data_IF_841754939201
#
_entry.id   IF_841754939201
#
_cell.length_a   1.000
_cell.length_b   1.000
_cell.length_c   1.000
_cell.angle_alpha   90.00
_cell.angle_beta   90.00
_cell.angle_gamma   90.00
#
_symmetry.space_group_name_H-M   'P 1'
#
loop_
_entity.id
_entity.type
_entity.pdbx_description
1 polymer ?
#
# COMPACT_ATOMS: atom_id res chain seq x y z
N UNK A 1 -8.00 1.28 10.30
CA UNK A 1 -7.40 2.64 11.17
C UNK A 1 -8.03 3.68 10.46
N UNK A 2 -8.85 4.48 11.38
CA UNK A 2 -9.40 5.33 10.87
C UNK A 2 -9.17 6.90 11.42
N UNK A 3 -8.07 7.07 11.66
CA UNK A 3 -7.10 8.20 12.43
C UNK A 3 -6.40 8.07 10.83
N UNK A 4 -7.06 8.69 9.69
CA UNK A 4 -6.55 9.80 8.39
C UNK A 4 -7.52 10.59 7.85
N UNK A 5 -6.66 11.35 7.40
CA UNK A 5 -8.06 12.34 6.56
C UNK A 5 -7.10 12.11 4.80
N UNK A 6 -8.40 11.45 3.83
CA UNK A 6 -7.67 11.30 2.86
C UNK A 6 -8.46 11.97 1.91
N UNK A 7 -7.55 12.64 0.94
CA UNK A 7 -7.82 13.67 0.01
C UNK A 7 -7.72 13.11 -1.31
N UNK A 8 -8.28 12.91 -2.29
CA UNK A 8 -8.25 12.58 -3.98
C UNK A 8 -8.94 13.76 -5.03
N UNK A 9 -7.70 13.93 -5.59
CA UNK A 9 -7.80 14.86 -6.62
C UNK A 9 -7.80 14.13 -8.32
N UNK A 10 -8.53 14.25 -8.43
CA UNK A 10 -9.18 13.95 -9.73
C UNK A 10 -9.02 14.94 -11.20
N UNK A 11 -8.87 14.51 -12.44
CA UNK A 11 -8.54 15.73 -13.41
C UNK A 11 -9.37 15.11 -14.71
N UNK A 12 -10.06 15.27 -15.56
CA UNK A 12 -11.04 14.67 -15.96
C UNK A 12 -11.67 13.54 -15.91
N UNK A 13 -12.54 13.14 -14.35
CA UNK A 13 -12.57 11.82 -14.20
C UNK A 13 -11.27 10.70 -14.00
N UNK A 14 -10.43 11.07 -14.31
CA UNK A 14 -8.95 10.52 -13.42
C UNK A 14 -8.50 10.79 -12.56
N UNK A 15 -8.33 9.76 -11.06
CA UNK A 15 -7.85 10.13 -9.87
C UNK A 15 -6.12 10.50 -10.64
N UNK A 16 -5.54 11.22 -10.16
CA UNK A 16 -4.35 11.76 -10.63
C UNK A 16 -3.31 12.08 -8.99
N UNK A 17 -3.98 12.33 -7.77
CA UNK A 17 -3.15 12.44 -6.48
C UNK A 17 -3.86 11.83 -5.93
N UNK A 18 -3.25 11.05 -4.18
CA UNK A 18 -4.04 10.99 -3.41
C UNK A 18 -3.07 11.14 -2.82
N UNK A 19 -3.65 12.33 -1.53
CA UNK A 19 -3.24 12.59 -0.15
C UNK A 19 -3.14 12.11 0.84
N UNK A 20 -2.46 11.67 2.09
CA UNK A 20 -2.85 10.49 3.15
C UNK A 20 -2.49 11.25 3.87
N UNK A 21 -3.52 12.13 5.13
CA UNK A 21 -3.24 12.98 5.75
C UNK A 21 -3.09 12.19 7.40
N UNK A 22 -1.74 12.16 8.18
CA UNK A 22 -1.80 11.47 9.24
C UNK A 22 -1.14 12.78 10.67
N UNK A 23 -1.21 11.81 11.73
CA UNK A 23 -0.88 12.67 12.90
C UNK A 23 0.71 12.01 12.74
N UNK A 24 1.73 12.72 13.44
CA UNK A 24 2.77 12.82 13.61
C UNK A 24 3.54 11.27 14.40
N UNK A 25 2.46 11.24 15.46
CA UNK A 25 3.29 9.92 15.85
C UNK A 25 2.57 8.50 15.45
N UNK A 26 1.45 8.81 14.47
CA UNK A 26 1.02 7.75 14.07
C UNK A 26 1.78 7.52 12.48
N UNK A 27 2.58 8.40 11.78
CA UNK A 27 3.62 8.35 10.73
C UNK A 27 4.79 6.99 10.86
N UNK A 28 5.22 6.81 11.49
CA UNK A 28 6.02 5.89 11.69
C UNK A 28 5.43 4.51 11.21
N UNK A 29 4.26 4.14 12.00
CA UNK A 29 3.68 2.65 11.95
C UNK A 29 2.92 2.41 10.42
N UNK A 30 2.75 3.63 9.98
CA UNK A 30 1.62 3.52 8.57
C UNK A 30 1.56 2.30 7.76
N UNK A 31 1.70 1.70 7.05
CA UNK A 31 1.90 0.50 5.87
C UNK A 31 2.48 1.29 4.79
N UNK A 32 1.70 2.47 4.86
CA UNK A 32 2.24 2.80 3.36
C UNK A 32 3.89 3.58 3.27
N UNK A 33 3.98 3.57 4.61
CA UNK A 33 5.38 4.59 5.10
C UNK A 33 6.58 2.76 4.99
N UNK A 34 6.20 2.22 5.42
CA UNK A 34 6.42 1.03 5.95
C UNK A 34 7.03 -0.16 5.01
N UNK A 35 5.88 -0.14 3.41
CA UNK A 35 5.70 -0.50 2.52
C UNK A 35 7.25 0.06 1.76
N UNK A 36 6.99 1.43 1.80
CA UNK A 36 7.68 2.41 0.85
C UNK A 36 9.02 1.97 1.56
N UNK A 37 9.65 1.85 2.84
CA UNK A 37 10.97 1.96 3.52
C UNK A 37 11.54 0.51 2.99
N UNK A 38 10.48 -0.30 3.48
CA UNK A 38 10.91 -2.01 2.78
C UNK A 38 11.70 -2.14 1.27
N UNK A 39 10.78 -1.84 0.05
CA UNK A 39 11.21 -1.76 -1.13
C UNK A 39 12.15 -0.73 -1.19
N UNK A 40 12.72 -0.06 -0.69
CA UNK A 40 13.93 1.22 -0.65
C UNK A 40 15.01 0.28 -0.91
N UNK A 41 15.23 -0.47 0.40
CA UNK A 41 16.49 -1.19 1.04
C UNK A 41 16.47 -2.34 0.26
N UNK A 42 15.24 -2.98 -0.70
CA UNK A 42 15.42 -4.26 -1.28
C UNK A 42 14.93 -4.14 -2.32
N UNK A 43 15.89 -4.29 -3.66
CA UNK A 43 15.55 -3.76 -5.14
C UNK A 43 14.80 -5.13 -5.29
N UNK A 44 14.98 -6.13 -5.20
CA UNK A 44 14.62 -8.20 -5.67
C UNK A 44 13.02 -7.67 -5.21
N UNK A 45 12.80 -6.82 -3.87
CA UNK A 45 11.12 -6.95 -3.57
C UNK A 45 10.70 -6.03 -4.44
N UNK A 46 11.30 -5.01 -4.32
CA UNK A 46 10.38 -3.91 -5.90
C UNK A 46 10.37 -4.50 -7.02
N UNK A 47 11.70 -5.27 -7.36
CA UNK A 47 11.39 -5.83 -8.68
C UNK A 47 10.09 -6.71 -8.59
N UNK A 48 9.84 -7.61 -7.61
CA UNK A 48 8.93 -8.61 -7.59
C UNK A 48 7.27 -7.63 -7.30
N UNK A 49 7.69 -6.57 -6.54
CA UNK A 49 6.03 -5.75 -6.57
C UNK A 49 5.87 -5.00 -7.70
N UNK A 50 6.71 -4.65 -8.79
CA UNK A 50 6.80 -4.04 -10.03
C UNK A 50 6.17 -5.00 -10.91
N UNK A 51 6.34 -6.23 -10.67
CA UNK A 51 6.32 -7.19 -11.79
C UNK A 51 4.61 -7.57 -11.45
N UNK A 52 4.60 -7.72 -10.46
CA UNK A 52 3.25 -8.12 -10.11
C UNK A 52 2.00 -6.57 -10.72
N UNK A 53 2.38 -5.78 -10.41
CA UNK A 53 1.58 -4.46 -10.84
C UNK A 53 1.69 -4.30 -12.71
N UNK A 54 2.53 -4.44 -13.47
CA UNK A 54 2.38 -4.89 -14.49
C UNK A 54 1.79 -5.86 -14.76
N UNK A 55 1.79 -7.22 -14.05
CA UNK A 55 0.85 -8.26 -14.99
C UNK A 55 -0.57 -8.30 -14.76
N UNK A 56 -0.97 -6.86 -13.33
CA UNK A 56 -2.01 -6.70 -13.36
C UNK A 56 -2.77 -5.70 -14.04
N UNK A 57 -1.71 -5.00 -14.59
CA UNK A 57 -2.11 -3.91 -15.78
C UNK A 57 -2.59 -4.75 -17.42
N UNK A 58 -1.41 -5.50 -17.27
CA UNK A 58 -1.70 -6.85 -18.66
C UNK A 58 -2.93 -7.58 -18.86
N UNK A 59 -3.27 -7.91 -17.62
CA UNK A 59 -4.60 -9.05 -17.27
C UNK A 59 -5.85 -8.14 -17.74
N UNK A 60 -6.06 -6.56 -17.71
CA UNK A 60 -6.84 -6.26 -18.34
C UNK A 60 -7.82 -5.75 -16.40
N UNK A 61 -6.81 -6.02 -15.50
CA UNK A 61 -7.97 -5.49 -14.10
C UNK A 61 -8.20 -4.39 -13.88
N UNK A 62 -9.53 -4.06 -13.08
CA UNK A 62 -10.40 -2.43 -13.25
C UNK A 62 -9.09 -2.37 -12.08
N UNK A 63 -9.23 -0.81 -12.57
CA UNK A 63 -8.65 0.43 -11.40
C UNK A 63 -9.08 0.02 -9.84
N UNK A 64 -10.20 -0.64 -9.50
CA UNK A 64 -10.86 -0.86 -8.01
C UNK A 64 -10.83 -1.64 -8.39
N UNK A 65 -10.42 -2.67 -8.89
CA UNK A 65 -10.14 -4.02 -8.40
C UNK A 65 -8.47 -4.28 -7.96
N UNK A 66 -7.54 -3.60 -8.65
CA UNK A 66 -6.67 -3.57 -8.91
C UNK A 66 -5.78 -3.46 -7.19
N UNK A 67 -6.32 -2.22 -6.51
CA UNK A 67 -5.57 -2.66 -4.90
C UNK A 67 -6.21 -3.57 -4.24
N UNK A 68 -7.05 -4.37 -4.47
CA UNK A 68 -7.34 -5.88 -3.68
C UNK A 68 -6.60 -6.94 -4.37
N UNK A 69 -6.45 -7.40 -5.88
CA UNK A 69 -5.52 -7.91 -6.39
C UNK A 69 -3.76 -8.00 -5.61
N UNK A 70 -3.62 -7.00 -5.40
CA UNK A 70 -1.85 -6.60 -4.72
C UNK A 70 -2.11 -6.79 -3.22
N UNK A 71 -3.34 -6.73 -2.94
CA UNK A 71 -3.28 -6.57 -1.08
C UNK A 71 -2.15 -8.18 -0.91
N UNK A 72 -2.47 -8.68 -1.26
CA UNK A 72 -1.30 -10.29 -0.58
C UNK A 72 -0.23 -10.48 -0.51
N UNK A 73 0.13 -9.78 -2.17
CA UNK A 73 2.17 -9.47 -1.62
C UNK A 73 1.86 -7.97 -0.59
N UNK A 74 1.29 -7.37 -0.75
CA UNK A 74 1.68 -6.06 0.02
C UNK A 74 1.70 -6.18 1.69
N UNK A 75 0.30 -7.37 2.08
CA UNK A 75 0.69 -7.96 3.39
C UNK A 75 1.74 -8.40 3.92
N UNK A 76 2.38 -9.31 2.86
CA UNK A 76 3.56 -10.06 2.95
C UNK A 76 4.75 -9.72 2.63
N UNK A 77 4.55 -8.61 2.22
CA UNK A 77 5.79 -7.72 2.14
C UNK A 77 6.05 -6.70 3.48
N UNK A 78 5.01 -5.73 3.67
CA UNK A 78 4.86 -5.17 4.96
C UNK A 78 4.84 -6.12 6.16
N UNK A 79 4.46 -7.18 6.54
CA UNK A 79 4.69 -8.20 7.78
C UNK A 79 5.78 -8.50 8.00
N UNK A 80 7.08 -8.43 6.45
CA UNK A 80 8.10 -8.89 6.96
C UNK A 80 8.90 -7.67 7.46
N UNK A 81 8.49 -6.52 7.18
CA UNK A 81 8.85 -4.79 7.44
C UNK A 81 8.81 -5.05 8.85
N UNK A 82 7.44 -5.22 9.19
CA UNK A 82 7.59 -5.05 10.73
C UNK A 82 7.95 -6.03 11.38
N UNK A 83 8.20 -7.19 11.33
CA UNK A 83 9.03 -8.17 12.17
C UNK A 83 10.26 -7.83 12.01
N UNK A 84 11.15 -7.32 11.14
CA UNK A 84 12.26 -6.83 11.41
C UNK A 84 12.15 -5.21 12.60
N UNK A 85 11.21 -4.79 12.44
CA UNK A 85 11.49 -3.69 13.27
C UNK A 85 10.76 -3.63 14.61
N UNK A 86 9.84 -4.93 15.00
CA UNK A 86 9.67 -5.33 16.49
C UNK A 86 7.89 -4.97 16.40
N UNK A 87 7.30 -4.27 15.70
CA UNK A 87 5.74 -4.34 15.60
C UNK A 87 4.98 -6.07 15.42
N UNK A 88 3.81 -5.62 15.70
CA UNK A 88 3.31 -6.91 15.54
C UNK A 88 2.51 -6.39 14.03
N UNK A 89 2.34 -7.69 13.03
CA UNK A 89 2.09 -7.63 11.85
C UNK A 89 0.33 -7.01 12.01
N UNK A 90 0.01 -5.75 10.97
CA UNK A 90 -1.16 -5.30 10.77
C UNK A 90 -1.82 -5.59 9.77
N UNK A 91 -2.84 -5.61 9.36
CA UNK A 91 -3.89 -5.63 7.92
C UNK A 91 -3.49 -4.40 6.80
N UNK A 92 -2.53 -4.68 6.34
CA UNK A 92 -2.73 -3.65 4.75
C UNK A 92 -4.03 -3.09 4.09
N UNK A 93 -5.05 -3.84 4.35
CA UNK A 93 -6.75 -3.08 3.78
C UNK A 93 -7.61 -2.32 5.04
N UNK A 94 -7.27 -1.23 4.67
CA UNK A 94 -7.93 -0.52 5.86
C UNK A 94 -9.86 -0.43 5.41
N UNK A 95 -10.60 -1.11 4.74
CA UNK A 95 -11.66 -0.79 4.68
C UNK A 95 -12.40 -2.39 5.25
N UNK A 96 -13.41 -2.26 6.93
CA UNK A 96 -13.95 -3.46 6.93
C UNK A 96 -14.74 -4.09 5.98
N UNK A 97 -14.95 -5.00 6.25
CA UNK A 97 -16.23 -5.66 5.42
C UNK A 97 -17.60 -4.58 5.35
N UNK A 98 -18.01 -3.71 3.99
CA UNK A 98 -18.88 -3.30 3.97
C UNK A 98 -20.48 -4.02 4.29
#
# INVERSE_FOLDING_TARGET
MTDRLLYVRADAGVRSHILHVVTEDGRPTRNQRVLRDHLRARPEEAARYAELERALVAAGTPARDHSRAKTALVQELTDRARAERGPPPAPVWEKGPK
#
